data_IF_134129072780
#
_entry.id   IF_134129072780
#
_cell.length_a   1.000
_cell.length_b   1.000
_cell.length_c   1.000
_cell.angle_alpha   90.00
_cell.angle_beta   90.00
_cell.angle_gamma   90.00
#
_symmetry.space_group_name_H-M   'P 1'
#
loop_
_entity.id
_entity.type
_entity.pdbx_description
1 polymer ?
#
# COMPACT_ATOMS: atom_id res chain seq x y z
N UNK A 1 -29.63 -11.71 3.29
CA UNK A 1 -28.72 -11.59 2.28
C UNK A 1 -27.47 -11.45 3.00
N UNK A 2 -26.34 -12.27 2.61
CA UNK A 2 -24.81 -11.92 3.55
C UNK A 2 -24.00 -11.13 2.17
N UNK A 3 -23.91 -9.61 2.20
CA UNK A 3 -23.58 -9.23 1.26
C UNK A 3 -21.69 -9.34 0.99
N UNK A 4 -21.36 -10.03 0.39
CA UNK A 4 -19.74 -10.63 0.29
C UNK A 4 -19.02 -9.42 0.26
N UNK A 5 -17.95 -9.12 1.18
CA UNK A 5 -17.02 -8.15 1.20
C UNK A 5 -16.13 -7.93 -0.15
N UNK A 6 -15.80 -7.38 -1.01
CA UNK A 6 -14.76 -7.61 -2.29
C UNK A 6 -14.01 -7.03 -1.73
N UNK A 7 -12.66 -7.52 -1.75
CA UNK A 7 -11.09 -6.99 -1.68
C UNK A 7 -10.73 -6.58 -3.54
N UNK A 8 -10.28 -5.99 -4.01
CA UNK A 8 -9.75 -5.84 -4.97
C UNK A 8 -7.87 -5.11 -4.64
N UNK A 9 -7.26 -6.10 -5.11
CA UNK A 9 -5.60 -6.22 -5.20
C UNK A 9 -5.64 -5.52 -6.19
N UNK A 10 -4.99 -4.26 -6.02
CA UNK A 10 -3.80 -3.69 -7.25
C UNK A 10 -2.52 -3.63 -6.72
N UNK A 11 -1.59 -3.19 -8.26
CA UNK A 11 -0.39 -3.34 -7.67
C UNK A 11 -0.12 -2.68 -8.58
N UNK A 12 1.03 -1.67 -8.50
CA UNK A 12 2.27 -0.67 -9.07
C UNK A 12 2.52 -1.46 -9.94
N UNK A 13 3.01 -0.37 -11.26
CA UNK A 13 4.02 -1.34 -12.31
C UNK A 13 4.76 -2.21 -12.58
N UNK A 14 5.79 -1.47 -11.48
CA UNK A 14 6.75 -2.54 -10.85
C UNK A 14 6.83 -3.74 -9.73
N UNK A 15 5.48 -3.81 -9.62
CA UNK A 15 4.73 -4.59 -8.48
C UNK A 15 4.07 -5.99 -9.26
N UNK A 16 3.75 -5.67 -10.33
CA UNK A 16 2.42 -6.40 -10.75
C UNK A 16 2.51 -7.96 -10.78
N UNK A 17 4.25 -8.32 -11.03
CA UNK A 17 4.27 -9.95 -10.99
C UNK A 17 3.70 -10.21 -9.76
N UNK A 18 4.10 -9.56 -8.54
CA UNK A 18 4.39 -10.18 -7.26
C UNK A 18 2.52 -9.75 -7.14
N UNK A 19 2.11 -8.74 -7.72
CA UNK A 19 0.31 -8.61 -7.17
C UNK A 19 -0.03 -9.81 -7.44
N UNK A 20 0.10 -10.35 -8.46
CA UNK A 20 -0.85 -11.41 -9.30
C UNK A 20 -0.59 -12.79 -8.15
N UNK A 21 0.84 -12.65 -8.03
CA UNK A 21 1.04 -13.80 -6.90
C UNK A 21 0.39 -13.61 -5.56
N UNK A 22 0.66 -12.44 -4.51
CA UNK A 22 -0.10 -12.29 -3.44
C UNK A 22 -1.99 -12.14 -3.75
N UNK A 23 -2.30 -12.04 -4.76
CA UNK A 23 -4.06 -11.79 -5.38
C UNK A 23 -4.56 -13.33 -5.34
N UNK A 24 -3.40 -14.19 -6.02
CA UNK A 24 -3.82 -15.42 -5.75
C UNK A 24 -3.78 -16.43 -4.39
N UNK A 25 -2.92 -16.22 -3.98
CA UNK A 25 -2.42 -16.75 -2.64
C UNK A 25 -3.66 -16.53 -1.61
N UNK A 26 -4.11 -15.07 -1.51
CA UNK A 26 -5.12 -14.67 -0.73
C UNK A 26 -6.55 -15.18 -1.33
N UNK A 27 -6.69 -15.71 -2.31
CA UNK A 27 -7.97 -16.11 -3.52
C UNK A 27 -7.94 -17.50 -2.79
N UNK A 28 -7.21 -18.47 -2.88
CA UNK A 28 -6.68 -19.53 -2.26
C UNK A 28 -6.75 -19.97 -0.63
N UNK A 29 -6.62 -19.42 0.03
CA UNK A 29 -6.54 -18.96 1.45
C UNK A 29 -8.12 -18.69 1.83
N UNK A 30 -8.30 -17.70 0.81
CA UNK A 30 -10.27 -17.58 1.52
C UNK A 30 -11.16 -18.61 1.09
N UNK A 31 -10.80 -19.11 0.06
CA UNK A 31 -11.77 -20.23 -0.60
C UNK A 31 -11.38 -21.38 -0.06
N UNK A 32 -10.68 -21.32 0.61
CA UNK A 32 -10.43 -22.36 1.89
C UNK A 32 -11.15 -22.68 3.47
N UNK A 33 -11.53 -21.14 3.29
CA UNK A 33 -11.92 -21.17 4.96
C UNK A 33 -13.10 -20.55 4.09
N UNK A 34 -14.40 -21.07 4.85
CA UNK A 34 -15.78 -20.38 4.07
C UNK A 34 -15.80 -18.80 5.01
N UNK A 35 -15.59 -17.69 3.94
CA UNK A 35 -14.82 -16.78 3.84
C UNK A 35 -16.71 -16.09 3.18
N UNK A 36 -16.95 -14.40 4.21
CA UNK A 36 -17.48 -13.67 3.41
C UNK A 36 -16.82 -12.78 2.96
N UNK A 37 -15.44 -12.86 2.35
CA UNK A 37 -14.89 -11.62 1.49
C UNK A 37 -14.35 -13.00 -0.23
N UNK A 38 -14.80 -11.78 -0.63
CA UNK A 38 -14.42 -12.19 -2.37
C UNK A 38 -13.17 -11.45 -2.73
N UNK A 39 -12.28 -11.96 -3.52
CA UNK A 39 -11.08 -11.22 -3.77
C UNK A 39 -11.12 -11.43 -5.69
N UNK A 40 -10.55 -9.94 -5.95
CA UNK A 40 -10.87 -9.58 -7.54
C UNK A 40 -9.48 -9.12 -7.62
N UNK A 41 -9.30 -9.05 -8.91
CA UNK A 41 -8.02 -8.08 -9.11
C UNK A 41 -8.69 -6.76 -9.70
N UNK A 42 -7.71 -6.05 -9.03
CA UNK A 42 -8.11 -4.82 -9.58
C UNK A 42 -6.87 -3.65 -10.30
N UNK A 43 -7.87 -3.53 -11.85
CA UNK A 43 -6.70 -3.38 -13.08
C UNK A 43 -7.19 -1.55 -13.06
N UNK A 44 -5.84 -1.43 -13.54
CA UNK A 44 -5.48 -0.18 -13.76
C UNK A 44 -4.64 -0.03 -14.78
N UNK A 45 -5.06 1.83 -15.43
CA UNK A 45 -3.73 2.06 -16.69
C UNK A 45 -3.47 2.88 -16.43
N UNK A 46 -1.96 3.04 -16.68
CA UNK A 46 -1.00 4.28 -16.35
C UNK A 46 -0.46 5.02 -17.41
N UNK A 47 -0.81 5.91 -17.63
CA UNK A 47 -0.55 7.23 -18.95
C UNK A 47 0.32 7.71 -18.71
N UNK A 48 1.65 7.66 -19.32
CA UNK A 48 2.54 9.31 -19.70
C UNK A 48 1.99 10.35 -20.37
N UNK A 49 1.94 11.66 -20.46
CA UNK A 49 1.63 12.30 -20.64
C UNK A 49 2.87 12.86 -21.41
N UNK A 50 3.03 13.96 -22.54
CA UNK A 50 3.96 14.44 -23.17
C UNK A 50 5.43 15.38 -22.18
N UNK A 51 4.73 15.90 -21.12
CA UNK A 51 5.56 16.13 -20.14
C UNK A 51 5.87 15.46 -19.06
N UNK A 52 5.61 14.31 -19.14
CA UNK A 52 5.96 13.42 -18.39
C UNK A 52 5.50 13.19 -17.26
N UNK A 53 4.57 14.11 -16.89
CA UNK A 53 3.13 13.66 -15.99
C UNK A 53 2.60 12.36 -16.24
N UNK A 54 2.07 11.53 -14.93
CA UNK A 54 1.39 10.55 -14.92
C UNK A 54 0.23 10.61 -14.79
N UNK A 55 -0.78 10.43 -15.59
CA UNK A 55 -2.11 9.90 -15.02
C UNK A 55 -2.28 8.28 -14.90
N UNK A 56 -3.02 8.30 -13.67
CA UNK A 56 -3.71 6.37 -13.11
C UNK A 56 -5.00 7.05 -13.12
N UNK A 57 -5.58 5.67 -13.88
CA UNK A 57 -6.83 5.15 -13.82
C UNK A 57 -7.41 3.78 -13.56
N UNK A 58 -7.91 3.60 -12.67
CA UNK A 58 -8.55 2.31 -11.80
C UNK A 58 -9.83 2.01 -11.96
N UNK A 59 -10.03 0.68 -11.89
CA UNK A 59 -11.06 0.01 -11.70
C UNK A 59 -12.39 0.32 -10.49
N UNK A 60 -13.38 0.25 -11.04
CA UNK A 60 -14.63 1.28 -9.54
C UNK A 60 -14.18 -0.37 -8.67
N UNK A 61 -13.86 0.72 -7.06
CA UNK A 61 -13.56 0.19 -5.86
C UNK A 61 -14.66 0.96 -4.34
N UNK A 62 -15.65 1.23 -4.94
CA UNK A 62 -16.57 1.86 -4.26
C UNK A 62 -17.37 0.85 -3.31
N UNK A 63 -17.48 1.35 -2.31
CA UNK A 63 -17.87 0.64 -0.99
C UNK A 63 -16.83 -1.09 -1.02
N UNK A 64 -15.75 -0.85 -1.28
CA UNK A 64 -15.07 -2.53 -1.42
C UNK A 64 -13.98 -2.41 -0.77
N UNK A 65 -12.90 -2.96 -0.41
CA UNK A 65 -11.47 -3.08 0.34
C UNK A 65 -10.50 -2.93 -0.53
N UNK A 66 -9.77 -1.58 -1.17
CA UNK A 66 -8.64 -1.76 -1.95
C UNK A 66 -7.58 -2.40 -0.87
N UNK A 67 -6.35 -3.19 -1.62
CA UNK A 67 -5.30 -3.60 -1.51
C UNK A 67 -4.62 -3.55 -2.27
N UNK A 68 -3.51 -2.17 -2.09
CA UNK A 68 -2.78 -2.06 -2.75
C UNK A 68 -0.87 -2.59 -2.66
N UNK A 69 -0.06 -3.57 -3.58
CA UNK A 69 1.01 -4.29 -3.36
C UNK A 69 2.06 -3.07 -4.06
N UNK A 70 2.67 -2.24 -3.75
CA UNK A 70 3.44 -1.62 -4.03
C UNK A 70 5.14 -2.00 -3.28
N UNK A 71 6.49 -2.20 -3.99
CA UNK A 71 7.75 -2.61 -3.40
C UNK A 71 8.60 -1.49 -4.19
N UNK A 72 9.64 -1.17 -3.36
CA UNK A 72 10.77 -0.40 -4.14
C UNK A 72 11.40 -1.41 -5.18
N UNK A 73 11.19 -0.68 -6.39
CA UNK A 73 11.51 -1.34 -7.86
C UNK A 73 12.30 -0.05 -8.42
N UNK A 74 13.62 0.05 -9.01
CA UNK A 74 14.12 1.09 -10.30
C UNK A 74 13.56 1.16 -11.62
N UNK A 75 12.71 2.43 -11.65
CA UNK A 75 13.42 3.32 -10.83
C UNK A 75 12.42 3.98 -10.07
N UNK A 76 12.68 4.09 -8.37
CA UNK A 76 12.02 4.34 -7.32
C UNK A 76 11.10 5.72 -7.25
N UNK A 77 11.39 6.11 -7.44
CA UNK A 77 11.07 7.90 -7.39
C UNK A 77 9.51 8.09 -7.94
N UNK A 78 9.49 7.42 -9.39
CA UNK A 78 8.64 6.89 -10.34
C UNK A 78 7.78 6.10 -9.39
N UNK A 79 8.37 5.05 -9.19
CA UNK A 79 7.21 4.13 -8.40
C UNK A 79 6.25 4.63 -7.20
N UNK A 80 6.78 5.73 -7.11
CA UNK A 80 6.54 6.57 -5.37
C UNK A 80 4.81 7.28 -6.03
N UNK A 81 5.88 7.69 -6.75
CA UNK A 81 4.56 8.67 -7.64
C UNK A 81 3.55 8.38 -8.11
N UNK A 82 3.39 7.02 -8.75
CA UNK A 82 2.70 6.21 -9.53
C UNK A 82 1.70 5.77 -8.18
N UNK A 83 2.51 5.17 -6.83
CA UNK A 83 1.89 4.65 -6.03
C UNK A 83 0.85 5.74 -5.41
N UNK A 84 0.61 7.19 -5.47
CA UNK A 84 0.42 8.22 -5.06
C UNK A 84 -1.00 8.77 -6.00
N UNK A 85 -0.30 8.39 -7.06
CA UNK A 85 -1.29 9.10 -8.39
C UNK A 85 -2.67 7.50 -8.27
N UNK A 86 -2.23 6.34 -8.20
CA UNK A 86 -3.12 5.13 -7.59
C UNK A 86 -4.06 5.30 -6.46
N UNK A 87 -3.29 5.79 -5.35
CA UNK A 87 -3.97 5.98 -4.07
C UNK A 87 -4.87 6.82 -4.08
N UNK A 88 -4.62 7.95 -4.98
CA UNK A 88 -5.70 9.56 -5.21
C UNK A 88 -6.50 8.79 -5.68
N UNK A 89 -6.77 8.17 -6.57
CA UNK A 89 -7.06 7.67 -7.89
C UNK A 89 -8.25 6.41 -6.90
N UNK A 90 -7.82 6.09 -5.95
CA UNK A 90 -8.80 5.04 -5.20
C UNK A 90 -9.28 5.89 -4.10
N UNK A 91 -9.00 6.92 -3.15
CA UNK A 91 -9.54 7.68 -2.70
C UNK A 91 -11.25 8.39 -3.26
N UNK A 92 -10.69 8.77 -4.26
CA UNK A 92 -12.16 9.52 -5.48
C UNK A 92 -12.98 8.76 -5.49
N UNK A 93 -12.65 6.97 -5.62
CA UNK A 93 -13.26 6.17 -5.62
C UNK A 93 -14.37 5.71 -5.17
N UNK A 94 -14.02 6.24 -3.63
CA UNK A 94 -14.62 6.07 -2.05
C UNK A 94 -14.58 4.42 -1.86
N UNK A 95 -13.68 3.68 -1.94
CA UNK A 95 -12.58 2.92 -0.90
C UNK A 95 -13.83 2.62 0.42
N UNK A 96 -14.41 1.31 0.69
CA UNK A 96 -14.86 1.13 2.55
C UNK A 96 -13.26 1.12 3.17
N UNK A 97 -12.60 0.49 2.51
CA UNK A 97 -10.44 0.67 3.22
C UNK A 97 -9.71 0.75 2.38
N UNK A 98 -8.92 1.07 2.49
CA UNK A 98 -7.16 1.00 1.76
C UNK A 98 -5.99 0.28 2.29
N UNK A 99 -5.46 -0.47 1.94
CA UNK A 99 -4.39 -1.12 3.01
C UNK A 99 -3.19 -1.07 1.64
N UNK A 100 -2.40 -0.78 2.17
CA UNK A 100 -0.81 -0.98 1.39
C UNK A 100 0.22 -2.13 1.95
N UNK A 101 0.70 -2.61 0.97
CA UNK A 101 1.55 -3.70 1.65
C UNK A 101 2.94 -3.47 0.86
N UNK A 102 3.55 -3.23 1.77
CA UNK A 102 5.21 -3.03 1.50
C UNK A 102 6.23 -3.88 1.30
N UNK A 103 6.60 -5.18 0.80
CA UNK A 103 7.44 -5.76 0.72
C UNK A 103 8.79 -5.74 1.51
N UNK A 104 9.33 -4.69 0.45
CA UNK A 104 10.21 -3.25 0.64
C UNK A 104 9.70 -2.18 0.47
N UNK A 105 9.77 -1.56 1.24
CA UNK A 105 9.28 -0.04 1.62
C UNK A 105 10.29 1.05 1.61
N UNK A 106 10.07 1.60 0.31
CA UNK A 106 11.27 3.08 -0.74
C UNK A 106 11.37 3.93 0.65
N UNK A 107 12.74 4.50 0.58
CA UNK A 107 13.47 5.44 1.44
C UNK A 107 13.36 4.36 3.17
N UNK A 108 13.17 3.64 3.55
CA UNK A 108 13.54 3.04 4.82
C UNK A 108 15.09 2.90 5.55
N UNK A 109 15.90 3.17 4.31
CA UNK A 109 17.18 3.46 4.89
C UNK A 109 17.58 5.32 5.10
N UNK A 110 16.41 5.63 4.65
CA UNK A 110 16.34 7.34 5.01
C UNK A 110 15.36 7.55 5.98
N UNK A 111 15.76 6.82 7.34
CA UNK A 111 15.08 6.93 8.35
C UNK A 111 15.72 8.02 9.84
N UNK A 112 16.85 8.43 9.60
CA UNK A 112 17.81 9.01 10.68
C UNK A 112 18.16 10.43 10.12
N UNK A 113 18.62 11.16 10.56
CA UNK A 113 19.10 12.54 10.80
C UNK A 113 20.91 11.86 11.20
N UNK A 114 21.35 11.47 10.10
CA UNK A 114 22.64 11.14 9.94
C UNK A 114 23.79 12.68 10.62
N UNK A 115 22.98 13.66 9.72
CA UNK A 115 24.01 15.17 9.26
C UNK A 115 23.21 16.06 9.42
N UNK A 116 23.30 17.48 9.24
CA UNK A 116 22.95 18.27 9.58
C UNK A 116 21.79 19.06 7.93
N UNK A 117 20.52 18.88 8.29
CA UNK A 117 19.60 19.85 6.97
C UNK A 117 19.71 18.31 6.14
N UNK A 118 19.67 17.30 6.19
CA UNK A 118 19.46 16.02 5.44
C UNK A 118 17.91 15.80 5.93
N UNK A 119 17.32 14.94 4.43
CA UNK A 119 15.91 14.71 4.57
C UNK A 119 15.95 13.35 5.22
N UNK A 120 14.72 12.88 6.02
CA UNK A 120 14.27 11.87 6.53
C UNK A 120 13.07 11.50 5.64
N UNK A 121 12.90 11.05 4.59
CA UNK A 121 11.96 10.09 3.67
C UNK A 121 11.46 9.20 4.53
N UNK A 122 12.15 8.13 5.04
CA UNK A 122 11.57 6.90 5.65
C UNK A 122 10.58 7.31 6.87
N UNK A 123 10.61 8.60 7.40
CA UNK A 123 9.57 8.72 8.53
C UNK A 123 8.46 9.75 7.85
N UNK A 124 8.75 10.37 6.68
CA UNK A 124 7.55 11.41 5.89
C UNK A 124 7.01 10.19 4.65
N UNK A 125 7.40 9.56 4.51
CA UNK A 125 6.57 8.31 3.44
C UNK A 125 5.56 7.72 4.10
N UNK A 126 5.13 7.09 5.64
CA UNK A 126 4.39 6.57 6.25
C UNK A 126 3.15 7.66 6.48
N UNK A 127 3.80 9.37 7.23
CA UNK A 127 2.97 10.04 7.48
C UNK A 127 1.97 10.65 6.40
N UNK A 128 2.71 10.59 4.57
CA UNK A 128 1.93 11.27 3.23
C UNK A 128 1.05 10.13 3.32
N UNK A 129 1.33 9.03 3.29
CA UNK A 129 0.15 7.73 2.92
C UNK A 129 -0.72 7.41 4.35
N UNK A 130 -0.98 7.90 5.40
CA UNK A 130 -1.74 7.83 6.44
C UNK A 130 -2.58 9.27 6.29
N UNK A 131 -1.96 10.59 6.29
CA UNK A 131 -2.82 11.64 6.79
C UNK A 131 -3.00 12.21 5.37
N UNK A 132 -2.14 12.54 4.22
CA UNK A 132 -2.62 12.73 3.12
C UNK A 132 -3.21 11.44 2.46
N UNK A 133 -2.74 10.46 1.64
CA UNK A 133 -3.64 9.39 1.01
C UNK A 133 -4.38 8.36 2.04
N UNK A 134 -4.79 8.80 3.30
CA UNK A 134 -5.91 7.95 3.77
C UNK A 134 -5.99 6.88 3.81
N UNK A 135 -4.83 6.13 3.68
CA UNK A 135 -4.27 5.08 3.84
C UNK A 135 -4.97 4.12 5.30
N UNK A 136 -5.57 3.14 5.56
CA UNK A 136 -5.92 2.90 7.23
C UNK A 136 -5.17 1.66 7.77
N UNK A 137 -4.19 1.14 6.63
CA UNK A 137 -3.32 0.01 6.97
C UNK A 137 -1.94 -0.22 5.85
N UNK A 138 -1.33 0.07 6.26
CA UNK A 138 0.30 -0.31 5.97
C UNK A 138 0.81 -1.49 6.64
N UNK A 139 1.59 -2.58 5.71
CA UNK A 139 1.52 -3.83 5.88
C UNK A 139 3.24 -3.80 5.56
N UNK A 140 4.21 -4.04 6.40
CA UNK A 140 5.40 -4.25 5.85
C UNK A 140 6.20 -5.50 5.95
N UNK A 141 7.00 -6.27 5.42
CA UNK A 141 6.74 -7.53 5.19
C UNK A 141 8.69 -7.78 6.32
N UNK A 142 9.20 -6.79 5.47
CA UNK A 142 10.45 -6.68 6.27
C UNK A 142 11.65 -5.49 6.16
N UNK A 143 10.92 -4.55 7.58
CA UNK A 143 11.56 -3.31 8.57
C UNK A 143 13.09 -3.19 8.27
N UNK A 144 13.64 -2.48 7.89
CA UNK A 144 15.12 -2.48 7.51
C UNK A 144 15.68 -1.99 8.95
N UNK A 145 14.68 -1.32 9.76
CA UNK A 145 15.00 -1.03 11.23
C UNK A 145 13.95 -1.22 11.73
N UNK A 146 13.98 -1.47 13.25
CA UNK A 146 12.69 -1.17 14.17
C UNK A 146 12.47 -0.14 14.91
N UNK A 147 12.92 1.02 13.90
CA UNK A 147 12.66 2.51 14.40
C UNK A 147 11.54 2.99 13.02
N UNK A 148 11.31 1.89 12.15
CA UNK A 148 10.57 1.99 11.49
C UNK A 148 8.88 2.06 12.21
N UNK A 149 9.20 0.71 13.00
CA UNK A 149 7.74 0.35 13.68
C UNK A 149 7.83 1.57 14.99
N UNK A 150 7.81 2.41 15.09
CA UNK A 150 8.37 3.58 16.53
C UNK A 150 7.74 4.70 15.35
N UNK A 151 7.89 5.07 14.54
CA UNK A 151 7.19 6.19 13.67
C UNK A 151 5.77 6.12 14.08
N UNK A 152 5.47 6.85 14.92
CA UNK A 152 3.92 7.20 15.76
C UNK A 152 2.90 7.25 14.44
N UNK A 153 2.77 6.79 13.62
CA UNK A 153 1.72 6.83 13.34
C UNK A 153 1.00 6.82 14.18
N UNK A 154 -0.79 6.89 14.86
CA UNK A 154 -1.07 6.36 15.69
C UNK A 154 -2.04 5.23 15.84
N UNK A 155 -1.50 4.11 15.89
CA UNK A 155 -1.44 2.41 15.90
C UNK A 155 -1.64 2.13 17.25
N UNK A 156 -2.29 0.86 17.44
CA UNK A 156 -2.18 -0.25 18.24
C UNK A 156 -1.32 -0.97 17.05
N UNK A 157 0.15 -1.10 17.08
CA UNK A 157 0.91 -2.08 16.80
C UNK A 157 0.69 -3.20 17.16
N UNK A 158 0.25 -4.46 16.62
CA UNK A 158 0.24 -5.50 17.03
C UNK A 158 1.44 -6.00 16.45
N UNK A 159 2.17 -6.76 17.95
CA UNK A 159 3.74 -7.38 17.31
C UNK A 159 3.08 -8.78 16.98
N UNK A 160 3.92 -8.89 15.65
CA UNK A 160 4.36 -10.36 14.81
C UNK A 160 5.62 -10.24 14.84
N UNK A 161 5.76 -11.46 14.62
CA UNK A 161 7.43 -12.01 14.76
C UNK A 161 8.01 -11.04 14.21
N UNK A 162 9.41 -10.64 14.10
CA UNK A 162 10.34 -9.90 13.96
C UNK A 162 10.59 -9.59 12.30
N UNK A 163 10.31 -10.27 11.36
CA UNK A 163 10.10 -9.66 10.22
C UNK A 163 8.52 -9.14 9.63
N UNK A 164 7.60 -8.48 10.70
CA UNK A 164 6.17 -8.39 10.16
C UNK A 164 6.01 -7.09 10.74
N UNK A 165 5.87 -5.82 10.14
CA UNK A 165 5.04 -5.34 10.73
C UNK A 165 3.83 -4.58 10.07
N UNK A 166 2.56 -3.93 11.28
CA UNK A 166 1.51 -3.53 10.68
C UNK A 166 1.54 -2.35 11.23
N UNK A 167 0.93 -1.10 10.41
CA UNK A 167 0.38 0.14 11.07
C UNK A 167 -1.19 0.12 10.86
N UNK A 168 -1.72 0.64 11.50
CA UNK A 168 -3.06 1.05 11.71
C UNK A 168 -3.37 2.42 12.01
N UNK A 169 -4.41 2.72 10.86
CA UNK A 169 -4.92 4.33 11.67
C UNK A 169 -5.93 4.03 12.71
N UNK A 170 -5.83 4.55 13.72
CA UNK A 170 -7.06 5.08 15.16
C UNK A 170 -8.04 5.75 14.43
N UNK A 171 -9.28 5.25 14.68
CA UNK A 171 -10.21 5.67 14.33
C UNK A 171 -10.64 7.05 14.99
#
# INVERSE_FOLDING_TARGET
MNSQTIVKVFATTGSVVLGAEVEKEIRKRISSRKSDYQVNHGGHTVSIFSNENIEVQIDNVRDQIALVIHTQNSPVNEGVMELFAMLDAINNAHPRRTFVVFPYMPYSRSDRKNKPRISVMGQRLPEILNKVMRVQRVMLLEPHNGHITSLQLPTKSRSFPSSFAIFERSS
#
